data_IF_446333298517
#
_entry.id   IF_446333298517
#
_cell.length_a   1.000
_cell.length_b   1.000
_cell.length_c   1.000
_cell.angle_alpha   90.00
_cell.angle_beta   90.00
_cell.angle_gamma   90.00
#
_symmetry.space_group_name_H-M   'P 1'
#
loop_
_entity.id
_entity.type
_entity.pdbx_description
1 polymer ?
#
# COMPACT_ATOMS: atom_id res chain seq x y z
N UNK A 1 -3.85 -42.18 12.33
CA UNK A 1 -4.10 -41.15 11.70
C UNK A 1 -2.94 -40.27 12.20
N UNK A 2 -2.27 -40.14 11.36
CA UNK A 2 -0.71 -39.23 11.63
C UNK A 2 -0.62 -37.95 11.70
N UNK A 3 -0.23 -37.53 13.14
CA UNK A 3 -0.30 -35.96 13.77
C UNK A 3 0.74 -34.89 12.62
N UNK A 4 1.57 -35.92 11.29
CA UNK A 4 1.79 -34.82 10.29
C UNK A 4 1.10 -34.27 9.53
N UNK A 5 -0.18 -34.21 9.51
CA UNK A 5 -0.69 -33.76 8.52
C UNK A 5 -1.33 -32.32 9.20
N UNK A 6 -0.83 -31.96 10.16
CA UNK A 6 -1.05 -30.85 11.01
C UNK A 6 0.18 -29.77 10.81
N UNK A 7 1.56 -30.21 10.38
CA UNK A 7 2.66 -29.68 10.65
C UNK A 7 2.23 -28.63 9.16
N UNK A 8 3.01 -27.04 8.92
CA UNK A 8 3.08 -26.64 7.62
C UNK A 8 3.59 -27.08 6.56
N UNK A 9 2.92 -27.90 5.27
CA UNK A 9 3.94 -28.44 4.12
C UNK A 9 5.41 -28.46 3.68
N UNK A 10 6.17 -29.50 3.76
CA UNK A 10 7.67 -29.02 4.09
C UNK A 10 8.01 -28.92 2.68
N UNK A 11 6.47 -28.50 1.54
CA UNK A 11 7.05 -28.13 0.37
C UNK A 11 6.09 -26.44 0.39
N UNK A 12 6.71 -25.06 1.11
CA UNK A 12 6.70 -24.06 1.14
C UNK A 12 7.11 -24.18 -0.30
N UNK A 13 6.24 -23.11 -1.62
CA UNK A 13 6.19 -22.57 -2.62
C UNK A 13 7.72 -21.99 -2.22
N UNK A 14 8.92 -22.04 -3.15
CA UNK A 14 10.50 -21.10 -3.18
C UNK A 14 9.93 -19.95 -4.33
N UNK A 15 9.41 -19.25 -3.32
CA UNK A 15 9.41 -17.94 -3.70
C UNK A 15 11.00 -16.74 -3.77
N UNK A 16 11.68 -17.61 -4.71
CA UNK A 16 13.28 -17.52 -4.64
C UNK A 16 13.52 -16.76 -5.94
N UNK A 17 14.47 -15.79 -5.89
CA UNK A 17 14.61 -15.08 -7.36
C UNK A 17 13.69 -13.95 -7.91
N UNK A 18 13.02 -14.18 -8.78
CA UNK A 18 12.15 -13.13 -9.07
C UNK A 18 10.86 -14.24 -9.43
N UNK A 19 10.06 -14.41 -8.48
CA UNK A 19 9.06 -15.51 -8.76
C UNK A 19 7.73 -14.70 -8.98
N UNK A 20 7.13 -15.10 -10.67
CA UNK A 20 6.25 -14.53 -11.32
C UNK A 20 4.92 -15.00 -11.07
N UNK A 21 3.63 -14.25 -11.17
CA UNK A 21 2.03 -14.81 -10.78
C UNK A 21 1.66 -13.96 -11.74
N UNK A 22 0.62 -15.11 -11.97
CA UNK A 22 -0.66 -14.21 -12.88
C UNK A 22 -1.09 -13.13 -12.32
N UNK A 23 -1.52 -11.70 -12.87
CA UNK A 23 -2.04 -10.83 -13.05
C UNK A 23 -3.53 -11.18 -12.83
N UNK A 24 -4.07 -10.84 -11.65
CA UNK A 24 -5.45 -11.11 -11.37
C UNK A 24 -5.93 -9.97 -11.98
N UNK A 25 -7.63 -10.39 -12.16
CA UNK A 25 -8.87 -9.50 -12.31
C UNK A 25 -8.78 -8.01 -11.79
N UNK A 26 -9.21 -6.89 -12.13
CA UNK A 26 -9.07 -5.71 -11.35
C UNK A 26 -10.24 -6.03 -9.80
N UNK A 27 -10.38 -5.82 -8.65
CA UNK A 27 -11.91 -5.95 -7.92
C UNK A 27 -11.48 -7.39 -7.52
N UNK A 28 -10.73 -8.47 -7.80
CA UNK A 28 -10.43 -9.64 -7.02
C UNK A 28 -9.68 -9.32 -5.53
N UNK A 29 -10.82 -9.78 -4.56
CA UNK A 29 -10.03 -9.24 -3.09
C UNK A 29 -10.42 -10.72 -2.65
N UNK A 30 -9.24 -11.90 -2.73
CA UNK A 30 -9.47 -13.06 -1.91
C UNK A 30 -7.53 -13.17 -1.79
N UNK A 31 -7.42 -14.14 -1.06
CA UNK A 31 -5.67 -14.49 -0.45
C UNK A 31 -4.88 -14.83 -1.89
N UNK A 32 -5.16 -14.82 -2.61
CA UNK A 32 -4.31 -14.88 -3.98
C UNK A 32 -3.25 -13.61 -4.10
N UNK A 33 -1.98 -14.32 -4.55
CA UNK A 33 -0.92 -13.75 -4.40
C UNK A 33 -1.04 -12.42 -5.38
N UNK A 34 -0.72 -10.80 -5.00
CA UNK A 34 -0.78 -9.58 -6.08
C UNK A 34 0.35 -9.85 -6.92
N UNK A 35 0.46 -9.68 -8.20
CA UNK A 35 1.33 -9.59 -9.04
C UNK A 35 1.82 -7.67 -9.05
N UNK A 36 3.01 -7.93 -9.46
CA UNK A 36 3.30 -6.28 -9.44
C UNK A 36 2.74 -5.13 -10.47
N UNK A 37 2.12 -6.25 -11.40
CA UNK A 37 1.89 -5.26 -12.23
C UNK A 37 0.19 -4.92 -12.11
N UNK A 38 -0.76 -6.47 -11.40
CA UNK A 38 -2.03 -5.55 -10.73
C UNK A 38 -2.01 -4.48 -9.52
N UNK A 39 -0.81 -4.18 -8.95
CA UNK A 39 -0.22 -3.00 -8.02
C UNK A 39 -0.17 -2.04 -8.94
N UNK A 40 0.15 -2.02 -9.58
CA UNK A 40 1.02 -0.54 -10.69
C UNK A 40 -0.50 -0.57 -11.33
N UNK A 41 -1.46 -1.30 -12.02
CA UNK A 41 -2.50 -0.97 -12.91
C UNK A 41 -3.36 -0.28 -11.40
N UNK A 42 -3.35 -0.95 -10.16
CA UNK A 42 -4.39 -0.49 -9.12
C UNK A 42 -3.64 1.11 -8.62
N UNK A 43 -2.77 1.08 -8.66
CA UNK A 43 -2.41 2.78 -8.18
C UNK A 43 -2.51 3.53 -9.26
N UNK A 44 -2.17 3.16 -10.41
CA UNK A 44 -2.82 4.02 -11.27
C UNK A 44 -4.15 4.26 -11.60
N UNK A 45 -4.73 3.59 -10.95
CA UNK A 45 -6.46 3.62 -11.20
C UNK A 45 -6.48 4.84 -10.29
N UNK A 46 -5.93 4.86 -9.17
CA UNK A 46 -6.25 5.80 -8.01
C UNK A 46 -5.92 6.80 -8.33
N UNK A 47 -4.75 7.03 -9.35
CA UNK A 47 -4.50 8.67 -9.47
C UNK A 47 -4.82 9.29 -10.61
N UNK A 48 -5.23 8.29 -11.47
CA UNK A 48 -6.15 8.54 -12.48
C UNK A 48 -7.92 9.23 -11.99
N UNK A 49 -8.30 8.48 -10.91
CA UNK A 49 -9.67 9.12 -10.74
C UNK A 49 -9.69 10.23 -9.83
N UNK A 50 -8.60 10.67 -9.38
CA UNK A 50 -8.47 12.06 -8.64
C UNK A 50 -7.60 12.95 -9.10
N UNK A 51 -6.57 13.48 -9.87
CA UNK A 51 -5.78 13.89 -10.03
C UNK A 51 -5.11 15.45 -9.20
N UNK A 52 -6.97 16.24 -9.63
CA UNK A 52 -6.92 17.84 -8.49
C UNK A 52 -6.67 17.26 -7.36
N UNK A 53 -7.85 16.29 -7.14
CA UNK A 53 -7.37 15.84 -5.22
C UNK A 53 -6.42 16.30 -4.67
N UNK A 54 -5.53 15.10 -5.44
CA UNK A 54 -4.05 14.56 -5.10
C UNK A 54 -3.44 15.97 -5.04
N UNK A 55 -3.19 16.48 -6.16
CA UNK A 55 -2.65 17.87 -6.49
C UNK A 55 -3.61 18.80 -4.68
N UNK A 56 -4.21 18.90 -4.73
CA UNK A 56 -4.91 19.95 -3.23
C UNK A 56 -4.10 19.71 -2.34
N UNK A 57 -4.16 18.50 -2.18
CA UNK A 57 -3.49 17.33 -0.78
C UNK A 57 -1.76 17.69 -0.48
N UNK A 58 -0.97 17.55 -2.02
CA UNK A 58 0.33 18.17 -2.19
C UNK A 58 0.02 19.23 -1.10
N UNK A 59 -0.71 20.41 -1.70
CA UNK A 59 -0.84 21.71 -1.40
C UNK A 59 -0.82 22.15 -0.31
N UNK A 60 -1.78 21.45 0.41
CA UNK A 60 -2.10 21.44 1.58
C UNK A 60 -0.74 21.26 2.79
N UNK A 61 -0.40 19.82 2.24
CA UNK A 61 0.80 19.46 2.77
C UNK A 61 1.83 20.73 2.87
N UNK A 62 2.21 21.22 1.48
CA UNK A 62 3.18 22.38 1.83
C UNK A 62 2.59 23.88 2.68
N UNK A 63 1.27 23.87 2.29
CA UNK A 63 1.18 24.91 2.71
C UNK A 63 0.75 24.91 4.59
N UNK A 64 1.02 23.74 4.95
CA UNK A 64 1.09 23.35 6.24
C UNK A 64 2.62 23.34 6.86
N UNK A 65 3.63 23.33 5.92
CA UNK A 65 4.89 23.17 6.06
C UNK A 65 5.76 21.42 6.51
N UNK A 66 4.87 21.08 5.59
CA UNK A 66 5.05 19.18 5.77
C UNK A 66 5.44 18.81 6.90
N UNK A 67 4.78 19.30 8.24
CA UNK A 67 5.21 19.55 9.43
C UNK A 67 4.72 18.02 10.14
N UNK A 68 4.94 16.70 10.62
CA UNK A 68 3.98 15.95 11.05
C UNK A 68 4.03 16.33 12.80
N UNK A 69 4.33 17.15 12.86
CA UNK A 69 3.31 17.74 14.18
C UNK A 69 2.93 18.92 14.64
N UNK A 70 2.56 19.31 13.37
CA UNK A 70 1.94 20.73 12.95
C UNK A 70 1.42 21.29 13.79
N UNK A 71 0.40 20.55 14.63
CA UNK A 71 -0.28 20.96 16.13
C UNK A 71 0.60 21.26 17.19
N UNK A 72 1.49 20.94 17.27
CA UNK A 72 2.48 20.71 18.44
C UNK A 72 3.04 22.16 17.98
N UNK A 73 3.68 22.39 16.92
CA UNK A 73 4.28 23.50 16.28
C UNK A 73 3.37 24.97 16.30
N UNK A 74 2.34 24.94 15.77
CA UNK A 74 0.94 26.01 15.95
C UNK A 74 0.81 25.95 17.63
N UNK A 75 0.95 25.48 18.24
CA UNK A 75 0.77 25.30 19.95
C UNK A 75 1.85 26.22 21.01
N UNK A 76 2.86 25.79 20.11
CA UNK A 76 4.13 26.53 20.83
C UNK A 76 4.37 28.09 20.08
N UNK A 77 3.74 28.29 19.00
CA UNK A 77 3.73 29.88 18.47
C UNK A 77 2.83 30.41 18.93
N UNK A 78 2.12 29.75 19.24
CA UNK A 78 0.78 30.78 20.03
C UNK A 78 0.75 30.95 21.77
N UNK A 79 1.99 29.99 22.21
CA UNK A 79 1.90 30.11 23.76
C UNK A 79 3.54 30.89 24.09
N UNK A 80 4.16 31.49 23.30
CA UNK A 80 5.69 32.16 23.37
C UNK A 80 5.83 33.40 23.07
#
# INVERSE_FOLDING_TARGET
MDETNKKAPLNSPALTGTPTTPTARQGTNNTQIASTAFVMAAIAALVDSSPDALNTLNELAAALGNDPNFATTMTNAACG
#
